data_IF_852497999469
#
_entry.id   IF_852497999469
#
_cell.length_a   1.000
_cell.length_b   1.000
_cell.length_c   1.000
_cell.angle_alpha   90.00
_cell.angle_beta   90.00
_cell.angle_gamma   90.00
#
_symmetry.space_group_name_H-M   'P 1'
#
loop_
_entity.id
_entity.type
_entity.pdbx_description
1 polymer ?
#
# COMPACT_ATOMS: atom_id res chain seq x y z
N UNK A 1 -67.90 -91.88 31.67
CA UNK A 1 -67.60 -93.40 30.74
C UNK A 1 -67.40 -93.51 29.41
N UNK A 2 -65.89 -94.14 28.88
CA UNK A 2 -66.04 -94.98 27.97
C UNK A 2 -65.98 -93.62 26.17
N UNK A 3 -65.12 -94.41 25.73
CA UNK A 3 -64.35 -94.50 24.88
C UNK A 3 -65.33 -94.64 23.14
N UNK A 4 -64.47 -94.34 22.20
CA UNK A 4 -64.48 -94.88 21.15
C UNK A 4 -65.49 -94.27 19.63
N UNK A 5 -64.72 -93.88 18.64
CA UNK A 5 -64.95 -94.05 17.15
C UNK A 5 -66.09 -93.08 16.56
N UNK A 6 -65.00 -92.54 15.67
CA UNK A 6 -65.32 -92.29 13.92
C UNK A 6 -66.01 -91.60 13.58
N UNK A 7 -65.58 -90.35 12.75
CA UNK A 7 -66.04 -90.36 11.45
C UNK A 7 -65.57 -89.56 11.09
N UNK A 8 -64.40 -90.15 10.29
CA UNK A 8 -64.62 -89.58 8.56
C UNK A 8 -64.96 -88.19 7.94
N UNK A 9 -63.83 -87.89 7.33
CA UNK A 9 -64.16 -87.48 5.63
C UNK A 9 -64.55 -86.08 5.97
N UNK A 10 -64.04 -84.55 5.42
CA UNK A 10 -64.52 -83.39 5.31
C UNK A 10 -64.03 -82.89 6.89
N UNK A 11 -63.35 -81.75 6.84
CA UNK A 11 -63.01 -80.35 6.25
C UNK A 11 -61.85 -80.51 5.68
N UNK A 12 -61.20 -81.00 4.47
CA UNK A 12 -60.51 -80.53 3.65
C UNK A 12 -60.78 -79.15 2.83
N UNK A 13 -61.03 -78.33 3.35
CA UNK A 13 -61.40 -76.69 3.21
C UNK A 13 -61.53 -75.66 4.45
N UNK A 14 -60.48 -75.95 5.48
CA UNK A 14 -59.90 -74.55 5.61
C UNK A 14 -58.65 -74.39 6.26
N UNK A 15 -57.45 -75.24 5.48
CA UNK A 15 -55.60 -75.15 6.04
C UNK A 15 -55.09 -74.42 5.07
N UNK A 16 -55.62 -73.84 3.85
CA UNK A 16 -55.11 -72.97 3.11
C UNK A 16 -55.13 -71.62 3.47
N UNK A 17 -56.07 -70.99 4.26
CA UNK A 17 -55.82 -69.88 4.63
C UNK A 17 -54.65 -68.95 5.63
N UNK A 18 -53.99 -69.82 6.35
CA UNK A 18 -53.20 -69.59 7.33
C UNK A 18 -51.96 -69.83 6.76
N UNK A 19 -51.62 -69.87 5.66
CA UNK A 19 -50.19 -69.97 5.06
C UNK A 19 -49.67 -68.85 4.59
N UNK A 20 -50.48 -67.97 4.50
CA UNK A 20 -50.28 -66.48 4.13
C UNK A 20 -49.31 -65.23 4.83
N UNK A 21 -48.66 -65.74 6.33
CA UNK A 21 -47.95 -65.05 6.91
C UNK A 21 -46.64 -65.03 7.52
N UNK A 22 -46.29 -66.29 7.08
CA UNK A 22 -44.82 -66.27 7.14
C UNK A 22 -43.81 -66.09 6.07
N UNK A 23 -44.27 -65.68 4.58
CA UNK A 23 -43.50 -65.33 3.70
C UNK A 23 -43.25 -64.12 3.70
N UNK A 24 -43.12 -63.30 4.49
CA UNK A 24 -42.89 -61.25 4.07
C UNK A 24 -41.73 -60.42 4.80
N UNK A 25 -41.09 -61.88 5.61
CA UNK A 25 -39.73 -60.86 6.28
C UNK A 25 -38.57 -62.32 6.31
N UNK A 26 -38.52 -62.26 4.80
CA UNK A 26 -36.67 -62.78 4.57
C UNK A 26 -36.58 -62.36 3.28
N UNK A 27 -36.44 -61.17 3.11
CA UNK A 27 -35.58 -60.67 2.02
C UNK A 27 -34.25 -60.53 2.38
N UNK A 28 -33.27 -61.38 2.31
CA UNK A 28 -32.18 -61.53 2.73
C UNK A 28 -31.17 -60.87 1.42
N UNK A 29 -30.65 -59.85 2.23
CA UNK A 29 -30.05 -59.00 1.32
C UNK A 29 -28.63 -59.27 0.74
N UNK A 30 -28.28 -59.29 -0.14
CA UNK A 30 -26.94 -59.81 -0.66
C UNK A 30 -25.86 -58.64 -0.76
N UNK A 31 -25.42 -58.12 -0.05
CA UNK A 31 -24.52 -56.99 -0.45
C UNK A 31 -23.46 -57.16 -0.72
N UNK A 32 -22.90 -56.88 -1.94
CA UNK A 32 -21.60 -56.96 -3.07
C UNK A 32 -20.43 -56.06 -2.23
N UNK A 33 -19.57 -57.13 -1.40
CA UNK A 33 -18.20 -56.42 -0.72
C UNK A 33 -17.35 -55.68 -1.21
N UNK A 34 -17.52 -55.87 -2.74
CA UNK A 34 -16.48 -55.54 -3.67
C UNK A 34 -16.58 -53.41 -3.50
N UNK A 35 -18.04 -53.51 -3.57
CA UNK A 35 -18.28 -52.24 -3.39
C UNK A 35 -18.42 -50.97 -2.16
N UNK A 36 -18.03 -51.94 -0.86
CA UNK A 36 -17.56 -51.28 0.56
C UNK A 36 -16.06 -51.19 0.27
N UNK A 37 -15.16 -51.98 0.02
CA UNK A 37 -14.11 -52.22 -0.46
C UNK A 37 -13.58 -50.74 -1.19
N UNK A 38 -13.94 -50.96 -2.21
CA UNK A 38 -13.79 -49.28 -2.98
C UNK A 38 -14.38 -48.22 -2.57
N UNK A 39 -15.46 -48.20 -1.77
CA UNK A 39 -15.78 -46.91 -1.35
C UNK A 39 -14.95 -46.67 -0.26
N UNK A 40 -14.77 -47.72 0.96
CA UNK A 40 -12.87 -47.58 1.67
C UNK A 40 -11.66 -47.37 1.61
N UNK A 41 -11.64 -47.44 0.34
CA UNK A 41 -10.74 -47.13 -0.15
C UNK A 41 -10.54 -45.37 -0.62
N UNK A 42 -11.54 -45.05 -1.04
CA UNK A 42 -11.86 -43.71 -1.59
C UNK A 42 -11.36 -43.16 -0.48
N UNK A 43 -12.44 -43.45 0.51
CA UNK A 43 -12.67 -42.52 2.11
C UNK A 43 -11.04 -42.45 2.38
N UNK A 44 -10.38 -43.56 2.73
CA UNK A 44 -9.39 -43.53 3.15
C UNK A 44 -8.11 -42.48 2.45
N UNK A 45 -7.60 -42.71 1.19
CA UNK A 45 -7.44 -41.57 -0.15
C UNK A 45 -7.73 -40.48 0.39
N UNK A 46 -8.98 -40.01 0.25
CA UNK A 46 -9.43 -38.74 0.75
C UNK A 46 -8.56 -38.38 2.12
N UNK A 47 -8.99 -38.56 3.00
CA UNK A 47 -8.22 -38.66 4.46
C UNK A 47 -7.16 -38.37 4.54
N UNK A 48 -6.54 -39.45 3.87
CA UNK A 48 -4.94 -39.49 3.46
C UNK A 48 -4.35 -38.29 2.42
N UNK A 49 -5.25 -37.51 1.60
CA UNK A 49 -5.17 -36.33 0.66
C UNK A 49 -5.20 -35.09 1.69
N UNK A 50 -6.51 -34.82 2.62
CA UNK A 50 -6.67 -34.16 3.56
C UNK A 50 -5.81 -33.37 4.90
N UNK A 51 -5.41 -34.86 4.73
CA UNK A 51 -4.15 -34.80 5.88
C UNK A 51 -2.26 -34.35 5.55
N UNK A 52 -2.24 -34.58 4.51
CA UNK A 52 -1.39 -34.39 3.34
C UNK A 52 -1.75 -32.65 3.00
N UNK A 53 -2.74 -32.30 2.60
CA UNK A 53 -2.69 -30.74 2.19
C UNK A 53 -3.03 -29.87 3.64
N UNK A 54 -3.43 -30.22 4.94
CA UNK A 54 -3.38 -30.12 6.06
C UNK A 54 -2.04 -29.53 6.97
N UNK A 55 -0.92 -30.86 6.23
CA UNK A 55 0.29 -30.96 7.34
C UNK A 55 0.86 -29.74 6.29
N UNK A 56 0.61 -30.00 4.88
CA UNK A 56 1.36 -28.94 3.42
C UNK A 56 0.83 -27.78 3.82
N UNK A 57 -0.03 -27.21 4.19
CA UNK A 57 -0.93 -25.35 4.79
C UNK A 57 0.17 -25.52 6.17
N UNK A 58 0.08 -26.21 6.96
CA UNK A 58 0.70 -25.85 7.93
C UNK A 58 2.55 -25.60 7.59
N UNK A 59 2.57 -26.57 7.37
CA UNK A 59 4.72 -26.50 6.41
C UNK A 59 4.40 -25.27 5.50
N UNK A 60 3.65 -24.65 4.88
CA UNK A 60 3.72 -23.79 4.27
C UNK A 60 3.36 -22.32 5.31
N UNK A 61 2.58 -22.32 5.84
CA UNK A 61 2.28 -21.91 7.34
C UNK A 61 3.48 -21.18 8.00
N UNK A 62 4.35 -22.09 8.47
CA UNK A 62 5.63 -21.95 9.28
C UNK A 62 6.79 -20.92 8.54
N UNK A 63 6.92 -20.68 6.51
CA UNK A 63 7.42 -20.31 5.96
C UNK A 63 6.98 -18.85 5.81
N UNK A 64 5.72 -18.74 5.69
CA UNK A 64 4.95 -17.00 5.81
C UNK A 64 5.44 -16.27 6.78
N UNK A 65 5.73 -17.07 7.98
CA UNK A 65 5.78 -15.92 9.33
C UNK A 65 7.14 -15.81 10.21
N UNK A 66 8.15 -16.21 9.25
CA UNK A 66 9.67 -15.86 9.42
C UNK A 66 10.47 -15.17 8.62
N UNK A 67 9.68 -14.60 7.77
CA UNK A 67 10.59 -13.33 7.17
C UNK A 67 10.31 -12.12 8.20
N UNK A 68 10.88 -12.45 9.20
CA UNK A 68 11.01 -11.05 10.25
C UNK A 68 11.81 -9.98 9.19
N UNK A 69 11.21 -9.34 9.02
CA UNK A 69 11.79 -8.48 8.83
C UNK A 69 13.31 -7.47 9.85
N UNK A 70 13.91 -8.04 8.74
CA UNK A 70 15.50 -7.44 9.91
C UNK A 70 15.50 -5.98 9.62
N UNK A 71 15.13 -5.11 10.32
CA UNK A 71 15.12 -3.77 10.46
C UNK A 71 16.52 -3.30 10.66
N UNK A 72 17.76 -3.22 10.15
CA UNK A 72 18.87 -2.14 10.68
C UNK A 72 18.64 -1.76 11.87
N UNK A 73 19.00 -2.00 13.00
CA UNK A 73 19.14 -1.17 14.28
C UNK A 73 19.24 0.35 13.79
N UNK A 74 20.35 0.72 12.67
CA UNK A 74 20.52 2.24 12.83
C UNK A 74 19.48 2.78 11.71
N UNK A 75 18.55 2.10 10.53
CA UNK A 75 17.25 2.75 10.04
C UNK A 75 16.12 2.62 11.11
N UNK A 76 15.49 2.10 12.15
CA UNK A 76 15.17 2.27 13.39
C UNK A 76 15.43 3.43 13.96
N UNK A 77 16.97 4.15 14.38
CA UNK A 77 16.79 5.11 14.98
C UNK A 77 16.60 6.45 14.03
N UNK A 78 17.25 6.19 12.49
CA UNK A 78 15.98 7.50 11.80
C UNK A 78 14.73 7.33 11.67
N UNK A 79 14.04 5.87 11.84
CA UNK A 79 12.63 6.37 11.63
C UNK A 79 12.48 7.10 13.08
N UNK A 80 12.84 6.63 14.15
CA UNK A 80 12.75 7.40 15.18
C UNK A 80 12.57 8.86 15.77
N UNK A 81 13.59 8.97 14.81
CA UNK A 81 14.12 10.88 14.86
C UNK A 81 13.22 11.44 13.72
N UNK A 82 12.67 11.17 12.78
CA UNK A 82 11.65 11.28 11.56
C UNK A 82 10.39 11.47 12.33
N UNK A 83 10.15 10.32 13.21
CA UNK A 83 8.77 10.37 13.74
C UNK A 83 8.55 11.83 15.08
N UNK A 84 9.88 12.00 15.81
CA UNK A 84 10.03 12.96 16.27
C UNK A 84 9.79 14.47 16.05
N UNK A 85 10.31 14.38 13.99
CA UNK A 85 10.05 15.64 13.96
C UNK A 85 9.07 16.01 13.35
N UNK A 86 7.91 14.91 12.88
CA UNK A 86 6.89 14.97 12.29
C UNK A 86 5.93 15.29 13.49
N UNK A 87 6.33 14.73 14.67
CA UNK A 87 5.18 15.27 16.16
C UNK A 87 5.78 16.98 16.35
N UNK A 88 6.83 17.33 15.88
CA UNK A 88 6.79 18.88 15.87
C UNK A 88 5.85 19.69 15.10
N UNK A 89 5.27 19.19 14.00
CA UNK A 89 4.50 19.88 13.36
C UNK A 89 2.94 19.92 13.69
N UNK A 90 2.90 21.69 13.56
CA UNK A 90 0.98 21.85 14.24
C UNK A 90 0.59 21.94 12.51
N UNK A 91 -0.22 20.77 12.79
CA UNK A 91 -1.31 21.38 11.19
C UNK A 91 -1.74 22.57 11.10
N UNK A 92 -2.14 23.10 10.10
CA UNK A 92 -2.55 24.17 9.81
C UNK A 92 -1.38 25.44 9.99
N UNK A 93 -0.59 25.25 10.17
CA UNK A 93 0.56 26.44 10.29
C UNK A 93 1.15 27.21 9.76
N UNK A 94 1.27 28.12 8.73
CA UNK A 94 1.79 28.99 7.57
C UNK A 94 0.92 27.97 6.15
N UNK A 95 -0.08 27.12 6.30
CA UNK A 95 -0.87 27.43 5.34
C UNK A 95 -1.50 28.03 4.62
N UNK A 96 -1.74 27.78 3.01
CA UNK A 96 -1.94 28.61 2.01
C UNK A 96 -0.56 29.93 1.77
N UNK A 97 0.39 29.87 2.52
CA UNK A 97 1.11 30.57 2.85
C UNK A 97 1.23 31.70 3.93
N UNK A 98 0.38 31.65 4.80
CA UNK A 98 0.08 32.58 5.72
C UNK A 98 1.43 33.36 6.67
N UNK A 99 1.30 34.12 7.37
CA UNK A 99 2.20 34.07 8.45
C UNK A 99 1.80 33.45 9.44
N UNK A 100 2.96 32.81 10.19
CA UNK A 100 2.68 32.25 10.98
C UNK A 100 3.90 32.86 12.19
N UNK A 101 3.32 32.69 13.55
CA UNK A 101 4.03 33.20 14.17
C UNK A 101 4.03 32.59 15.72
N UNK A 102 5.44 32.15 16.63
CA UNK A 102 5.26 31.76 17.59
C UNK A 102 5.22 32.36 19.02
N UNK A 103 4.70 32.27 20.00
CA UNK A 103 4.29 33.00 21.37
C UNK A 103 4.89 32.40 22.55
N UNK A 104 4.88 33.50 23.45
CA UNK A 104 5.65 33.26 24.85
C UNK A 104 7.31 32.46 24.55
N UNK A 105 7.62 31.19 25.36
CA UNK A 105 9.50 30.87 25.21
C UNK A 105 9.17 30.31 23.82
N UNK A 106 8.43 29.83 23.53
CA UNK A 106 8.63 29.41 21.64
C UNK A 106 9.27 30.21 20.65
N UNK A 107 8.49 31.68 20.98
CA UNK A 107 9.16 32.82 20.50
C UNK A 107 10.42 32.94 20.80
N UNK A 108 11.28 33.15 21.72
CA UNK A 108 12.36 33.67 22.08
C UNK A 108 13.81 32.15 21.72
N UNK A 109 12.76 30.85 21.76
CA UNK A 109 13.83 30.28 20.94
C UNK A 109 13.69 29.97 19.30
N UNK A 110 12.88 30.54 18.49
CA UNK A 110 12.51 31.28 17.43
C UNK A 110 13.57 32.51 16.97
N UNK A 111 13.67 33.33 17.66
CA UNK A 111 14.32 34.52 17.88
C UNK A 111 16.08 34.31 17.99
N UNK A 112 16.28 33.24 18.68
CA UNK A 112 17.57 32.73 19.11
C UNK A 112 18.00 31.65 17.81
N UNK A 113 17.41 31.14 16.94
CA UNK A 113 17.60 29.73 15.72
C UNK A 113 17.79 30.99 15.05
N UNK A 114 17.22 32.10 14.43
CA UNK A 114 16.75 32.78 13.48
C UNK A 114 18.55 33.87 14.00
N UNK A 115 18.74 33.91 14.61
CA UNK A 115 20.34 34.77 15.01
C UNK A 115 21.36 34.02 14.57
N UNK A 116 21.39 32.77 14.82
CA UNK A 116 22.28 31.50 14.49
C UNK A 116 22.53 31.10 12.93
N UNK A 117 21.02 31.00 12.28
CA UNK A 117 21.19 30.37 11.03
C UNK A 117 20.61 31.76 10.20
N UNK A 118 20.33 32.87 10.86
CA UNK A 118 19.71 33.51 10.00
C UNK A 118 18.47 33.44 9.38
N UNK A 119 17.65 32.21 9.38
CA UNK A 119 16.50 32.18 9.35
C UNK A 119 15.85 30.89 10.76
N UNK A 120 14.35 31.40 10.88
CA UNK A 120 13.93 30.85 12.70
C UNK A 120 13.58 29.47 11.68
N UNK A 121 14.55 28.31 11.72
CA UNK A 121 14.30 26.90 12.06
C UNK A 121 13.37 26.12 12.65
N UNK A 122 13.16 27.01 14.00
CA UNK A 122 12.63 26.45 15.45
C UNK A 122 11.25 26.72 14.77
N UNK A 123 10.77 27.60 14.27
CA UNK A 123 9.25 27.53 13.58
C UNK A 123 9.22 27.22 12.18
N UNK A 124 10.27 26.57 11.13
CA UNK A 124 10.18 26.05 9.78
C UNK A 124 10.05 24.93 10.49
N UNK A 125 10.25 23.75 11.75
CA UNK A 125 10.10 22.75 11.93
C UNK A 125 8.85 21.93 12.26
N UNK A 126 7.88 23.32 12.86
CA UNK A 126 7.01 23.23 13.12
C UNK A 126 5.53 23.17 12.15
N UNK A 127 6.17 23.87 10.78
CA UNK A 127 5.55 24.35 9.30
C UNK A 127 5.34 22.44 8.87
N UNK A 128 3.60 22.34 8.51
CA UNK A 128 3.97 21.23 7.59
C UNK A 128 4.98 20.70 6.58
N UNK A 129 5.77 19.99 6.13
CA UNK A 129 6.23 19.77 5.11
C UNK A 129 5.64 20.13 3.63
N UNK A 130 4.35 19.71 3.67
CA UNK A 130 3.70 19.53 1.86
C UNK A 130 2.26 20.58 2.40
N UNK A 131 2.50 21.46 3.66
CA UNK A 131 2.06 22.58 3.36
C UNK A 131 1.54 23.51 1.82
N UNK A 132 0.32 23.89 1.82
CA UNK A 132 -0.05 24.74 0.39
C UNK A 132 -0.10 26.14 0.58
N UNK A 133 0.68 26.54 -0.67
CA UNK A 133 0.85 28.03 -0.92
C UNK A 133 -0.38 28.57 -1.63
N UNK A 134 -0.63 29.49 -1.28
CA UNK A 134 -1.66 30.49 -2.47
C UNK A 134 -1.31 30.93 -3.67
N UNK A 135 -1.87 30.96 -4.80
CA UNK A 135 -1.14 31.44 -6.31
C UNK A 135 -1.56 32.76 -6.04
N UNK A 136 -0.53 33.43 -6.38
CA UNK A 136 -0.45 34.94 -6.05
C UNK A 136 -0.20 35.27 -7.38
N UNK A 137 0.37 34.60 -8.66
CA UNK A 137 0.28 34.94 -10.00
C UNK A 137 -0.87 35.76 -10.76
N UNK A 138 -0.73 36.76 -10.90
CA UNK A 138 -1.19 37.37 -11.90
C UNK A 138 -2.64 36.78 -12.79
N UNK A 139 -3.38 37.18 -12.73
CA UNK A 139 -4.88 36.49 -13.37
C UNK A 139 -4.31 36.06 -14.59
N UNK A 140 -4.06 37.00 -15.49
CA UNK A 140 -2.88 36.75 -17.11
C UNK A 140 -2.58 35.63 -16.89
N UNK A 141 -1.94 35.06 -16.26
CA UNK A 141 -0.72 34.00 -15.98
C UNK A 141 -1.79 32.72 -16.39
N UNK A 142 -2.76 32.48 -16.19
CA UNK A 142 -3.85 31.74 -16.16
C UNK A 142 -4.63 31.20 -17.44
N UNK A 143 -4.29 32.54 -18.59
CA UNK A 143 -4.63 32.91 -20.11
C UNK A 143 -3.42 32.13 -20.85
N UNK A 144 -2.09 32.15 -20.07
CA UNK A 144 -1.14 32.10 -21.04
C UNK A 144 -1.75 30.20 -21.82
N UNK A 145 -0.84 30.02 -22.75
CA UNK A 145 -1.25 29.12 -23.96
C UNK A 145 0.61 28.19 -23.94
N UNK A 146 0.81 27.25 -23.62
CA UNK A 146 1.76 26.34 -24.14
C UNK A 146 2.01 25.97 -24.92
N UNK A 147 2.85 25.40 -25.71
CA UNK A 147 3.46 24.82 -26.35
C UNK A 147 3.29 23.40 -25.92
N UNK A 148 2.73 22.58 -26.97
CA UNK A 148 2.48 21.22 -26.58
C UNK A 148 3.72 19.95 -26.22
N UNK A 149 4.87 20.42 -27.16
CA UNK A 149 5.64 19.98 -27.03
C UNK A 149 6.91 20.30 -26.02
N UNK A 150 6.68 20.47 -24.60
CA UNK A 150 7.88 20.63 -23.45
C UNK A 150 8.59 19.78 -23.36
N UNK A 151 9.95 20.02 -23.38
CA UNK A 151 10.89 19.17 -22.68
C UNK A 151 10.41 18.39 -20.92
N UNK A 152 10.87 16.98 -20.96
CA UNK A 152 11.34 16.66 -19.80
C UNK A 152 12.04 17.77 -19.06
N UNK A 153 11.61 17.72 -17.41
CA UNK A 153 13.12 18.88 -16.52
C UNK A 153 13.71 17.99 -15.42
N UNK A 154 14.80 17.76 -15.28
CA UNK A 154 15.21 17.29 -13.81
C UNK A 154 15.37 18.32 -13.29
N UNK A 155 15.20 18.16 -11.93
CA UNK A 155 15.45 19.24 -11.12
C UNK A 155 16.61 18.63 -10.28
N UNK A 156 17.37 19.55 -10.17
CA UNK A 156 18.60 19.37 -9.08
C UNK A 156 18.67 20.21 -8.28
N UNK A 157 18.82 19.99 -7.01
CA UNK A 157 18.77 20.40 -5.84
C UNK A 157 20.27 20.55 -4.89
N UNK A 158 21.00 21.64 -4.82
CA UNK A 158 22.41 21.49 -4.49
C UNK A 158 21.98 22.41 -2.53
N UNK A 159 22.50 21.94 -1.82
CA UNK A 159 22.59 21.76 -0.17
C UNK A 159 23.67 21.39 0.41
N UNK A 160 24.24 22.35 1.37
CA UNK A 160 25.17 22.36 2.38
C UNK A 160 25.04 23.11 3.58
N UNK A 161 24.79 22.45 4.27
CA UNK A 161 24.39 22.31 5.57
C UNK A 161 23.04 23.35 5.90
N UNK A 162 22.32 23.07 4.67
CA UNK A 162 20.85 23.66 4.72
C UNK A 162 19.88 22.96 6.71
N UNK A 163 19.07 23.64 6.67
CA UNK A 163 18.34 23.14 8.04
C UNK A 163 16.79 22.03 7.53
N UNK A 164 16.92 20.56 8.18
CA UNK A 164 16.48 19.59 7.75
C UNK A 164 14.89 19.62 7.23
N UNK A 165 14.25 20.69 7.49
CA UNK A 165 12.87 21.24 7.67
C UNK A 165 12.78 21.85 5.97
N UNK A 166 13.57 22.71 5.96
CA UNK A 166 13.60 23.46 4.67
C UNK A 166 13.94 22.56 3.34
N UNK A 167 15.26 21.55 3.43
CA UNK A 167 15.34 20.66 2.53
C UNK A 167 13.89 19.87 2.24
N UNK A 168 13.93 19.19 2.93
CA UNK A 168 12.59 18.22 3.04
C UNK A 168 11.33 19.02 2.33
N UNK A 169 11.19 19.97 2.91
CA UNK A 169 10.24 21.11 2.37
C UNK A 169 9.91 21.29 0.85
N UNK A 170 11.09 22.02 0.14
CA UNK A 170 11.66 22.14 -0.72
C UNK A 170 11.13 20.96 -1.95
N UNK A 171 11.94 19.78 -1.50
CA UNK A 171 11.27 18.20 -1.95
C UNK A 171 9.72 18.50 -2.18
N UNK A 172 9.47 18.01 -1.15
CA UNK A 172 7.63 17.75 -1.41
C UNK A 172 7.22 19.20 -2.13
N UNK A 173 7.49 20.60 -1.92
CA UNK A 173 7.30 21.44 -3.40
C UNK A 173 6.89 21.16 -4.53
N UNK A 174 8.28 20.79 -4.85
CA UNK A 174 8.76 20.08 -6.28
C UNK A 174 7.68 18.90 -6.58
N UNK A 175 7.92 17.94 -5.63
CA UNK A 175 7.15 16.77 -6.08
C UNK A 175 5.26 17.45 -6.05
N UNK A 176 4.78 18.08 -5.16
CA UNK A 176 3.69 18.63 -5.73
C UNK A 176 2.86 19.26 -6.57
N UNK A 177 4.19 20.43 -7.13
CA UNK A 177 3.68 21.04 -7.73
C UNK A 177 3.60 20.67 -9.24
N UNK A 178 4.84 19.47 -9.60
CA UNK A 178 4.76 18.55 -10.98
C UNK A 178 3.46 17.52 -10.43
N UNK A 179 3.03 17.23 -9.91
CA UNK A 179 2.05 16.28 -9.85
C UNK A 179 1.03 16.22 -10.74
N UNK A 180 0.37 15.04 -11.77
CA UNK A 180 0.02 15.49 -12.59
C UNK A 180 -1.76 15.77 -12.18
N UNK A 181 -1.86 15.25 -10.89
CA UNK A 181 -3.57 15.73 -10.29
C UNK A 181 -3.40 17.24 -9.76
N UNK A 182 -2.57 18.15 -9.90
CA UNK A 182 -2.55 19.68 -9.91
C UNK A 182 -3.53 20.20 -10.80
N UNK A 183 -4.53 21.20 -10.32
CA UNK A 183 -5.61 21.65 -10.85
C UNK A 183 -5.14 22.46 -12.20
N UNK A 184 -4.02 23.11 -11.85
CA UNK A 184 -3.77 23.40 -13.32
C UNK A 184 -3.36 23.20 -14.52
N UNK A 185 -3.25 21.77 -14.32
CA UNK A 185 -2.50 20.85 -15.70
C UNK A 185 -4.28 20.69 -16.05
N UNK A 186 -5.24 20.15 -15.67
CA UNK A 186 -6.73 19.81 -15.80
C UNK A 186 -6.95 21.31 -16.89
N UNK A 187 -6.61 22.34 -16.84
CA UNK A 187 -7.06 23.77 -17.68
C UNK A 187 -5.98 23.93 -18.56
N UNK A 188 -5.00 23.56 -18.37
CA UNK A 188 -3.82 24.09 -19.03
C UNK A 188 -4.20 23.43 -20.80
N UNK A 189 -4.09 25.19 -21.17
CA UNK A 189 -4.45 25.00 -22.87
C UNK A 189 -2.93 24.61 -23.72
N UNK A 190 -2.88 23.28 -23.66
CA UNK A 190 -1.33 22.57 -24.66
C UNK A 190 -2.06 22.65 -26.26
N UNK A 191 -1.31 23.51 -27.05
CA UNK A 191 -2.09 23.89 -28.44
C UNK A 191 -0.58 23.28 -29.28
N UNK A 192 -1.15 22.60 -30.26
CA UNK A 192 0.09 22.59 -31.35
C UNK A 192 0.31 23.57 -31.82
N UNK A 193 1.48 23.99 -32.27
CA UNK A 193 1.66 25.75 -33.03
C UNK A 193 1.33 25.28 -34.45
N UNK A 194 1.30 24.18 -35.34
CA UNK A 194 0.87 23.96 -36.51
C UNK A 194 0.13 24.01 -36.65
N UNK A 195 -0.90 22.71 -36.41
CA UNK A 195 -2.17 22.72 -35.99
C UNK A 195 -3.52 22.81 -35.71
N UNK A 196 -3.39 23.66 -34.29
CA UNK A 196 -3.84 24.54 -33.34
C UNK A 196 -4.92 23.35 -33.10
N UNK A 197 -4.49 21.98 -32.25
CA UNK A 197 -5.21 21.27 -32.16
C UNK A 197 -4.60 21.08 -30.31
N UNK A 198 -5.45 20.81 -29.65
CA UNK A 198 -5.68 20.15 -28.16
C UNK A 198 -4.38 19.15 -28.03
N UNK A 199 -3.93 19.21 -27.56
CA UNK A 199 -2.57 17.84 -26.61
C UNK A 199 -2.79 17.35 -25.43
N UNK A 200 -2.38 16.21 -25.48
CA UNK A 200 -2.31 15.68 -24.27
C UNK A 200 -1.04 16.27 -23.36
N UNK A 201 -1.12 16.18 -22.04
CA UNK A 201 -0.70 16.53 -21.28
C UNK A 201 1.45 15.76 -20.92
N UNK A 202 2.46 16.21 -21.10
CA UNK A 202 3.14 15.10 -20.56
C UNK A 202 4.23 15.61 -22.14
N UNK A 203 5.45 14.89 -22.15
CA UNK A 203 6.79 14.85 -23.38
C UNK A 203 6.72 13.76 -23.88
N UNK A 204 6.84 14.19 -24.99
CA UNK A 204 6.94 12.47 -26.35
C UNK A 204 7.58 11.42 -25.50
N UNK A 205 6.63 10.70 -25.93
CA UNK A 205 6.69 8.91 -24.78
C UNK A 205 6.83 8.84 -23.62
N UNK A 206 6.65 9.66 -22.86
CA UNK A 206 6.34 9.42 -21.38
C UNK A 206 4.74 8.57 -21.62
N UNK A 207 4.71 7.92 -20.72
CA UNK A 207 3.91 7.39 -20.01
C UNK A 207 3.07 8.22 -19.61
N UNK A 208 1.63 8.04 -20.51
CA UNK A 208 -0.14 8.56 -20.07
C UNK A 208 -0.66 8.49 -18.79
N UNK A 209 -0.07 7.46 -18.01
CA UNK A 209 -0.68 7.61 -16.42
C UNK A 209 0.41 7.78 -15.63
N UNK A 210 1.35 8.11 -15.66
CA UNK A 210 2.94 8.91 -14.99
C UNK A 210 1.93 9.99 -13.93
N UNK A 211 2.73 9.51 -12.81
CA UNK A 211 2.21 10.21 -11.91
C UNK A 211 2.80 11.98 -12.26
N UNK A 212 3.51 12.00 -12.61
CA UNK A 212 3.76 13.46 -13.10
C UNK A 212 3.94 13.86 -14.66
N UNK A 213 3.87 14.97 -14.72
CA UNK A 213 3.54 15.29 -16.46
C UNK A 213 5.43 15.73 -17.25
N UNK A 214 5.65 16.56 -16.03
CA UNK A 214 7.20 17.20 -16.71
C UNK A 214 8.62 16.64 -16.09
N UNK A 215 8.36 16.24 -14.65
CA UNK A 215 9.13 16.08 -13.94
C UNK A 215 9.76 14.31 -14.33
N UNK A 216 11.06 14.28 -14.66
CA UNK A 216 11.71 13.18 -14.88
C UNK A 216 12.55 12.72 -13.38
N UNK A 217 13.49 13.29 -12.94
CA UNK A 217 13.57 12.73 -11.57
C UNK A 217 14.08 14.25 -11.09
N UNK A 218 14.52 14.45 -9.69
CA UNK A 218 14.84 15.05 -8.63
C UNK A 218 16.17 14.76 -8.11
N UNK A 219 17.17 15.41 -8.56
CA UNK A 219 18.69 15.18 -8.44
C UNK A 219 19.12 16.30 -6.49
N UNK A 220 19.18 15.21 -5.22
CA UNK A 220 20.45 15.86 -4.62
C UNK A 220 21.25 16.07 -4.44
N UNK A 221 21.82 17.27 -4.43
CA UNK A 221 23.66 17.14 -4.43
C UNK A 221 23.83 17.51 -3.15
N UNK A 222 24.35 16.81 -1.97
CA UNK A 222 24.87 17.18 -0.80
C UNK A 222 26.59 17.64 -1.10
N UNK A 223 26.42 18.70 -1.17
CA UNK A 223 27.88 19.54 -1.39
C UNK A 223 28.33 19.62 0.18
N UNK A 224 29.13 17.97 0.63
CA UNK A 224 29.91 17.85 1.31
C UNK A 224 29.38 17.99 2.82
N UNK A 225 27.94 18.30 3.33
CA UNK A 225 26.96 18.97 4.31
C UNK A 225 27.77 18.18 5.76
N UNK A 226 28.12 18.53 6.39
CA UNK A 226 28.58 18.15 7.99
C UNK A 226 27.17 17.68 9.08
N UNK A 227 26.31 17.87 9.13
CA UNK A 227 24.99 17.91 9.80
C UNK A 227 24.63 16.23 9.20
N UNK A 228 24.18 15.55 10.34
CA UNK A 228 24.64 14.13 10.53
C UNK A 228 23.05 13.88 9.63
N UNK A 229 21.81 14.81 10.27
CA UNK A 229 20.34 14.70 9.65
C UNK A 229 20.51 14.69 8.26
N UNK A 230 21.21 15.21 7.25
CA UNK A 230 21.71 15.35 6.29
C UNK A 230 22.10 14.23 5.43
N UNK A 231 22.35 13.27 6.32
CA UNK A 231 23.08 11.84 5.95
C UNK A 231 22.04 10.71 5.68
N UNK A 232 22.36 9.84 6.62
CA UNK A 232 21.15 8.50 6.48
C UNK A 232 20.08 8.43 6.98
N UNK A 233 19.18 9.46 8.25
CA UNK A 233 18.42 10.25 8.25
C UNK A 233 17.64 10.71 6.79
N UNK A 234 18.28 11.59 5.75
CA UNK A 234 17.44 12.07 5.10
C UNK A 234 17.47 11.05 3.77
N UNK A 235 18.57 10.26 3.33
CA UNK A 235 18.00 8.95 2.46
C UNK A 235 17.43 8.03 3.01
N UNK A 236 17.48 7.71 4.59
CA UNK A 236 16.06 7.08 4.75
C UNK A 236 14.29 7.64 4.87
N UNK A 237 14.25 8.59 5.09
CA UNK A 237 13.09 10.20 5.08
C UNK A 237 12.27 9.70 3.24
N UNK A 238 13.79 9.97 2.45
CA UNK A 238 13.39 10.11 1.19
C UNK A 238 13.04 9.10 0.83
N UNK A 239 13.72 7.35 1.11
CA UNK A 239 13.26 6.15 0.53
C UNK A 239 11.75 5.76 1.10
N UNK A 240 11.24 6.39 2.61
CA UNK A 240 10.00 5.84 3.10
C UNK A 240 8.95 7.21 2.65
N UNK A 241 8.95 8.15 2.25
CA UNK A 241 8.31 8.70 2.86
C UNK A 241 7.62 9.60 1.11
N UNK A 242 8.69 9.65 0.42
CA UNK A 242 8.63 9.95 -0.86
C UNK A 242 8.20 9.16 -1.78
N UNK A 243 7.95 9.72 -3.38
CA UNK A 243 7.54 8.35 -4.26
C UNK A 243 8.93 7.98 -4.78
N UNK A 244 9.07 6.38 -4.74
CA UNK A 244 9.82 5.78 -5.13
C UNK A 244 10.01 5.82 -6.49
N UNK A 245 11.55 5.66 -7.01
CA UNK A 245 12.40 6.12 -8.37
C UNK A 245 12.29 7.28 -8.69
N UNK A 246 11.79 8.37 -7.95
CA UNK A 246 11.94 9.80 -8.53
C UNK A 246 13.10 10.26 -7.70
N UNK A 247 13.98 10.45 -6.93
CA UNK A 247 14.65 11.17 -6.09
C UNK A 247 16.06 10.51 -5.88
N UNK A 248 17.09 10.75 -6.54
CA UNK A 248 18.41 10.19 -6.22
C UNK A 248 19.38 11.34 -5.57
N UNK A 249 20.00 10.98 -4.28
CA UNK A 249 21.06 11.70 -3.86
C UNK A 249 22.58 11.26 -4.21
N UNK A 250 22.97 12.28 -4.39
CA UNK A 250 24.26 12.22 -4.84
C UNK A 250 25.35 13.22 -3.89
N UNK A 251 26.24 12.51 -3.00
CA UNK A 251 26.82 12.88 -2.01
C UNK A 251 28.78 13.09 -2.57
N UNK A 252 28.97 14.53 -2.54
CA UNK A 252 30.29 14.94 -2.83
C UNK A 252 31.58 14.42 -2.07
N UNK A 253 32.24 13.83 -2.45
CA UNK A 253 33.58 13.48 -1.59
C UNK A 253 34.62 14.88 -1.02
N UNK A 254 34.88 14.75 -0.09
CA UNK A 254 35.45 15.96 0.58
C UNK A 254 36.61 16.47 -0.55
N UNK A 255 36.49 17.93 -0.46
CA UNK A 255 37.45 18.71 -1.87
C UNK A 255 39.07 18.80 -0.98
#
# INVERSE_FOLDING_TARGET
>A
MVEMKRQNQSVAECGAACRRLVYKYLRMVHFPVRKCYQAAKLVLLVVLVVTILGLFEQWRGGKRNARAEYSDPLEAEYEREILEDEARIVPGLGEGGAAAHLLGEEKKLGEESEKKLAINVYLSDRIPYNRTLRDFRNPACKRVLYDAELPSASVILIFHNEPYSVVVRTIWSVVNSARRSQPWYKHANFIDRQTGRLMAAGYPGQDPTSKFVYLKEIILVDDNSTLPELKGKLSHYVRTRLPPDLIRILRLPDR
#
